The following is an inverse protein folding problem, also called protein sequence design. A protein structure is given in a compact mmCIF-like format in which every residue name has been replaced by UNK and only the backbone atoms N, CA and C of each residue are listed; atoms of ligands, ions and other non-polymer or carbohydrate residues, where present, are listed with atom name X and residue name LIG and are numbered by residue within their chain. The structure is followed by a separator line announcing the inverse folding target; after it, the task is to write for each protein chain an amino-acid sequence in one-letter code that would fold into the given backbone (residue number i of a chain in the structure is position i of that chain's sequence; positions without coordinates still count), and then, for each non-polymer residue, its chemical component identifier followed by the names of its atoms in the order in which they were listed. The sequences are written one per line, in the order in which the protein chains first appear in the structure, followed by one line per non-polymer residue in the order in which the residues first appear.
data_IF_218530123992
#
_entry.id   IF_218530123992
#
_cell.length_a   1.000
_cell.length_b   1.000
_cell.length_c   1.000
_cell.angle_alpha   90.00
_cell.angle_beta   90.00
_cell.angle_gamma   90.00
#
_symmetry.space_group_name_H-M   'P 1'
#
loop_
_entity.id
_entity.type
_entity.pdbx_description
1 polymer ?
#
# COMPACT_ATOMS: atom_id res chain seq x y z
N UNK A 1 0.98 10.43 8.27
CA UNK A 1 0.35 10.54 9.46
C UNK A 1 0.80 11.90 9.87
N UNK A 2 2.30 12.35 9.91
CA UNK A 2 2.30 14.04 10.33
C UNK A 2 1.71 14.91 10.02
N UNK A 3 1.35 15.10 8.41
CA UNK A 3 0.85 16.09 7.81
C UNK A 3 -0.61 16.32 8.21
N UNK A 4 -1.43 14.60 8.15
CA UNK A 4 -2.86 14.74 8.92
C UNK A 4 -2.81 15.06 9.80
N UNK A 5 -2.32 14.78 10.98
CA UNK A 5 -2.01 15.20 12.54
C UNK A 5 -1.43 16.60 12.83
N UNK A 6 -0.31 17.18 11.92
CA UNK A 6 -0.50 18.60 11.64
C UNK A 6 -1.46 19.34 11.17
N UNK A 7 -2.40 18.90 10.23
CA UNK A 7 -3.43 19.95 9.60
C UNK A 7 -2.84 21.00 8.78
N UNK A 8 -1.75 20.38 8.12
CA UNK A 8 -0.71 21.49 7.74
C UNK A 8 0.10 22.91 8.04
N UNK A 9 -0.41 22.54 9.51
CA UNK A 9 0.41 23.48 9.99
C UNK A 9 1.87 23.44 10.28
N UNK A 10 2.83 24.38 9.88
CA UNK A 10 4.10 23.90 9.92
C UNK A 10 4.53 24.10 11.13
N UNK A 11 4.06 25.00 12.04
CA UNK A 11 4.79 25.13 13.81
C UNK A 11 4.37 23.59 14.23
N UNK A 12 3.00 23.05 14.34
CA UNK A 12 2.66 21.29 14.40
C UNK A 12 3.75 20.34 14.23
N UNK A 13 4.01 20.80 12.65
CA UNK A 13 4.66 19.66 12.43
C UNK A 13 5.88 19.49 12.32
N UNK A 14 6.57 20.60 12.84
CA UNK A 14 7.62 20.93 13.91
C UNK A 14 8.15 20.01 14.93
N UNK A 15 6.71 20.59 15.82
CA UNK A 15 6.68 20.27 17.21
C UNK A 15 6.47 18.75 17.45
N UNK A 16 5.09 18.12 16.35
CA UNK A 16 5.13 16.57 16.53
C UNK A 16 6.33 15.75 15.86
N UNK A 17 6.76 16.43 14.96
CA UNK A 17 7.70 15.30 14.40
C UNK A 17 9.50 15.68 15.45
N UNK A 18 9.42 16.63 16.50
CA UNK A 18 10.57 16.60 17.27
C UNK A 18 10.12 15.57 18.87
N UNK A 19 8.91 15.03 18.15
CA UNK A 19 8.18 13.91 19.59
C UNK A 19 8.50 12.52 19.44
N UNK A 20 9.19 12.23 17.52
CA UNK A 20 9.13 11.18 17.36
C UNK A 20 10.55 10.42 17.66
N UNK A 21 11.21 9.57 17.72
CA UNK A 21 12.35 8.70 17.73
C UNK A 21 12.86 8.84 16.25
N UNK A 22 14.23 8.61 15.76
CA UNK A 22 14.90 8.20 14.43
C UNK A 22 14.07 7.02 13.75
N UNK A 23 13.79 6.09 14.49
CA UNK A 23 13.33 5.10 14.14
C UNK A 23 11.77 5.23 13.81
N UNK A 24 10.70 5.86 14.67
CA UNK A 24 9.46 6.16 14.05
C UNK A 24 9.65 6.92 12.71
N UNK A 25 10.23 7.97 12.85
CA UNK A 25 10.54 8.83 11.78
C UNK A 25 10.99 8.24 10.21
N UNK A 26 11.94 7.57 10.20
CA UNK A 26 12.37 6.39 9.21
C UNK A 26 11.30 5.06 8.90
N UNK A 27 10.04 5.11 9.64
CA UNK A 27 9.02 4.20 9.39
C UNK A 27 9.40 3.05 9.90
N UNK A 28 10.64 2.66 10.11
CA UNK A 28 11.01 1.05 11.21
C UNK A 28 10.39 1.02 12.48
N UNK A 29 9.64 1.88 13.16
CA UNK A 29 8.92 1.33 14.43
C UNK A 29 7.48 2.28 14.15
N UNK A 30 6.55 1.44 14.13
CA UNK A 30 5.30 2.21 14.04
C UNK A 30 4.73 2.85 15.53
N UNK A 31 4.34 4.30 14.87
CA UNK A 31 4.07 5.29 15.84
C UNK A 31 2.29 5.01 16.25
N UNK A 32 2.45 4.62 17.80
CA UNK A 32 1.17 4.23 18.04
C UNK A 32 0.40 5.18 19.15
N UNK A 33 -1.04 5.57 18.59
CA UNK A 33 -1.72 6.80 19.08
C UNK A 33 -1.34 8.26 18.82
N UNK A 34 -1.90 9.06 19.24
CA UNK A 34 -1.10 10.08 18.94
C UNK A 34 -0.19 11.09 18.78
N UNK A 35 0.16 11.51 18.30
CA UNK A 35 1.38 12.29 18.19
C UNK A 35 1.94 12.86 19.22
N UNK A 36 3.12 12.87 20.18
CA UNK A 36 3.68 13.53 21.50
C UNK A 36 4.02 15.01 20.68
N UNK A 37 3.98 15.77 21.10
CA UNK A 37 4.44 17.25 20.83
C UNK A 37 5.46 17.30 21.89
N UNK A 38 6.41 17.88 20.88
CA UNK A 38 7.39 18.65 22.43
C UNK A 38 7.97 20.37 21.83
N UNK A 39 7.36 21.24 22.71
CA UNK A 39 7.46 23.19 22.58
C UNK A 39 6.90 23.83 23.21
N UNK A 40 6.65 25.06 23.31
CA UNK A 40 6.51 25.98 24.27
C UNK A 40 4.79 26.07 23.87
N UNK A 41 4.15 25.49 22.42
CA UNK A 41 3.25 26.06 22.47
C UNK A 41 1.74 24.88 22.75
N UNK A 42 2.41 23.56 22.78
CA UNK A 42 2.24 22.21 23.38
C UNK A 42 1.91 22.81 24.55
N UNK A 43 2.99 23.34 25.74
CA UNK A 43 3.03 23.28 27.17
C UNK A 43 1.87 24.30 27.55
N UNK A 44 1.63 25.27 26.55
CA UNK A 44 0.77 26.78 26.76
C UNK A 44 -0.74 26.01 26.73
N UNK A 45 -1.27 25.46 26.04
CA UNK A 45 -2.58 24.45 25.84
C UNK A 45 -2.57 23.21 27.19
N UNK A 46 -1.49 22.68 27.59
CA UNK A 46 -1.54 21.72 28.77
C UNK A 46 -2.12 22.50 29.91
N UNK A 47 -1.08 23.63 30.26
CA UNK A 47 -1.18 25.13 31.21
C UNK A 47 -2.92 25.04 31.19
N UNK A 48 -3.42 25.22 29.80
CA UNK A 48 -4.80 25.43 29.67
C UNK A 48 -5.97 24.30 30.19
N UNK A 49 -5.49 23.36 29.61
CA UNK A 49 -6.39 22.88 29.60
C UNK A 49 -6.15 21.90 31.15
N UNK A 50 -4.72 22.07 31.98
CA UNK A 50 -5.36 22.09 33.32
C UNK A 50 -6.05 22.41 34.20
N UNK A 51 -6.55 24.15 33.82
CA UNK A 51 -7.20 24.81 34.43
C UNK A 51 -8.77 24.18 33.74
N UNK A 52 -9.54 23.03 33.57
CA UNK A 52 -10.23 22.78 33.07
C UNK A 52 -11.09 21.85 34.32
N UNK A 53 -12.56 22.07 34.53
CA UNK A 53 -13.08 20.33 35.63
C UNK A 53 -12.54 19.19 35.01
N UNK A 54 -12.80 18.65 35.57
CA UNK A 54 -12.73 17.24 35.33
C UNK A 54 -12.94 16.29 34.92
N UNK A 55 -14.70 16.51 34.40
CA UNK A 55 -15.46 16.05 33.59
C UNK A 55 -14.88 16.58 31.94
N UNK A 56 -14.77 17.87 31.72
CA UNK A 56 -14.26 18.33 30.65
C UNK A 56 -13.03 18.03 30.06
N UNK A 57 -11.68 17.69 30.90
CA UNK A 57 -10.47 17.04 30.53
C UNK A 57 -10.90 15.71 30.00
N UNK A 58 -11.66 14.68 30.88
CA UNK A 58 -12.16 13.42 30.44
C UNK A 58 -12.22 13.43 29.17
N UNK A 59 -13.65 14.42 28.78
CA UNK A 59 -14.43 14.37 27.75
C UNK A 59 -13.49 14.38 26.52
N UNK A 60 -12.50 15.75 26.80
CA UNK A 60 -11.32 16.09 25.97
C UNK A 60 -10.93 14.54 25.69
N UNK A 61 -10.42 14.08 26.52
CA UNK A 61 -8.94 12.72 26.56
C UNK A 61 -9.99 11.62 25.98
N UNK A 62 -11.05 11.21 25.67
CA UNK A 62 -11.82 10.58 24.81
C UNK A 62 -11.73 11.31 23.36
N UNK A 63 -12.50 12.47 23.36
CA UNK A 63 -12.05 12.78 21.68
C UNK A 63 -10.65 13.11 21.31
N UNK A 64 -9.94 12.86 22.13
CA UNK A 64 -8.50 12.93 21.82
C UNK A 64 -7.76 11.79 21.42
N UNK A 65 -8.33 10.39 22.12
CA UNK A 65 -7.97 9.07 21.79
C UNK A 65 -8.73 8.78 20.20
N UNK A 66 -9.87 8.97 20.03
CA UNK A 66 -10.71 9.26 19.02
C UNK A 66 -10.22 9.64 17.63
N UNK A 67 -10.33 9.46 16.59
CA UNK A 67 -9.97 9.77 15.00
C UNK A 67 -10.88 10.39 14.82
N UNK A 68 -12.12 10.13 14.40
CA UNK A 68 -13.44 10.80 14.22
C UNK A 68 -13.93 12.00 14.86
N UNK A 69 -13.73 11.36 16.62
CA UNK A 69 -14.08 12.09 17.46
C UNK A 69 -15.72 12.98 17.79
N UNK A 70 -16.59 11.94 16.71
CA UNK A 70 -17.88 12.12 17.18
C UNK A 70 -18.99 12.12 18.30
N UNK A 71 -19.51 13.45 18.32
CA UNK A 71 -20.28 14.05 19.86
C UNK A 71 -21.16 12.60 19.81
N UNK A 72 -22.09 12.47 19.07
CA UNK A 72 -22.68 10.72 19.32
C UNK A 72 -21.79 9.43 19.94
N UNK A 73 -20.38 9.66 19.39
CA UNK A 73 -19.51 8.43 20.27
C UNK A 73 -19.52 9.23 21.87
N UNK A 74 -19.29 10.14 21.95
CA UNK A 74 -19.04 10.34 23.24
C UNK A 74 -20.36 10.53 24.11
N UNK A 75 -21.44 10.04 23.47
CA UNK A 75 -22.71 10.83 24.42
C UNK A 75 -22.80 8.74 24.63
N UNK A 76 -22.69 8.04 23.89
CA UNK A 76 -22.77 6.94 23.86
C UNK A 76 -21.96 6.09 25.26
N UNK A 77 -20.38 7.09 25.18
CA UNK A 77 -19.49 6.59 25.90
C UNK A 77 -20.17 7.16 27.93
N UNK A 78 -21.37 7.52 27.49
CA UNK A 78 -21.78 8.15 28.66
C UNK A 78 -21.87 9.53 29.11
N UNK A 79 -20.59 10.60 28.27
CA UNK A 79 -20.13 11.73 28.34
C UNK A 79 -21.03 12.42 27.51
N UNK A 80 -21.93 13.35 28.26
CA UNK A 80 -23.07 14.49 27.65
C UNK A 80 -22.40 15.46 26.96
N UNK A 81 -22.80 16.11 26.06
CA UNK A 81 -22.19 16.96 24.92
C UNK A 81 -21.94 18.38 26.24
N UNK A 82 -22.51 18.46 27.05
CA UNK A 82 -22.40 19.92 27.83
C UNK A 82 -21.41 19.52 28.92
N UNK A 83 -20.42 18.30 28.87
CA UNK A 83 -18.76 18.22 29.60
C UNK A 83 -17.75 19.17 28.68
N UNK A 84 -18.13 19.47 27.07
CA UNK A 84 -17.54 19.99 26.42
C UNK A 84 -17.25 21.35 26.74
N UNK A 85 -18.38 22.07 27.56
CA UNK A 85 -19.08 23.55 27.16
C UNK A 85 -17.51 24.13 27.54
N UNK A 86 -17.19 23.90 28.85
CA UNK A 86 -15.86 24.49 29.49
C UNK A 86 -14.59 24.69 28.48
N UNK A 87 -14.43 23.55 27.56
CA UNK A 87 -13.34 23.09 26.41
C UNK A 87 -13.44 23.93 25.47
N UNK A 88 -14.73 24.32 24.71
CA UNK A 88 -15.25 25.41 23.74
C UNK A 88 -15.53 26.92 24.34
N UNK A 89 -15.74 27.07 25.70
CA UNK A 89 -15.57 28.49 26.30
C UNK A 89 -14.16 28.96 25.99
N UNK A 90 -13.19 28.04 26.41
CA UNK A 90 -11.94 27.95 26.74
C UNK A 90 -11.60 28.13 25.20
N UNK A 91 -11.86 27.98 24.25
CA UNK A 91 -11.22 28.29 22.88
C UNK A 91 -10.51 27.31 22.28
N UNK A 92 -10.32 25.85 22.96
CA UNK A 92 -9.32 24.79 23.10
C UNK A 92 -10.28 23.54 21.55
N UNK A 93 -11.54 23.30 21.60
CA UNK A 93 -12.20 23.16 20.79
C UNK A 93 -13.91 23.87 20.01
N UNK A 94 -13.84 23.04 19.16
CA UNK A 94 -15.29 23.73 18.76
C UNK A 94 -16.84 22.47 18.38
N UNK A 95 -17.71 22.21 18.90
CA UNK A 95 -18.27 21.41 18.79
C UNK A 95 -19.55 21.77 17.45
N UNK A 96 -19.43 20.58 16.78
CA UNK A 96 -20.23 20.73 14.91
C UNK A 96 -20.82 19.15 15.72
N UNK A 97 -21.17 18.55 14.43
CA UNK A 97 -21.37 17.46 14.88
C UNK A 97 -20.23 16.29 15.34
N UNK A 98 -19.08 16.65 14.96
CA UNK A 98 -17.80 15.92 15.57
C UNK A 98 -16.77 17.38 16.42
N UNK A 99 -16.19 16.45 17.43
CA UNK A 99 -15.62 17.31 18.48
C UNK A 99 -14.24 18.02 17.45
N UNK A 100 -14.11 19.18 16.95
CA UNK A 100 -12.89 19.71 16.37
C UNK A 100 -12.20 20.38 17.42
N UNK A 101 -11.24 19.67 17.47
CA UNK A 101 -10.13 20.84 18.32
C UNK A 101 -9.05 21.36 17.31
N UNK A 102 -9.42 23.25 18.19
CA UNK A 102 -9.21 24.40 17.43
C UNK A 102 -7.75 24.33 16.75
N UNK A 103 -6.61 23.96 17.33
CA UNK A 103 -5.15 23.45 17.04
C UNK A 103 -4.86 21.74 17.33
N UNK A 104 -4.41 21.55 16.18
CA UNK A 104 -3.21 20.17 16.27
C UNK A 104 -2.74 19.96 17.72
N UNK A 105 -2.23 20.74 18.48
CA UNK A 105 -1.32 20.46 19.68
C UNK A 105 -2.20 20.76 20.72
N UNK A 106 -3.70 21.03 20.24
CA UNK A 106 -4.34 20.59 21.18
C UNK A 106 -4.73 19.73 21.83
N UNK A 107 -4.85 18.70 20.78
CA UNK A 107 -5.38 17.22 20.83
C UNK A 107 -4.11 16.34 21.54
N UNK A 108 -2.48 17.06 21.01
CA UNK A 108 -1.65 16.20 21.94
C UNK A 108 -1.45 16.77 23.25
N UNK A 109 -2.10 18.04 23.68
CA UNK A 109 -1.68 18.61 24.72
C UNK A 109 -2.66 17.45 25.91
N UNK A 110 -3.58 17.77 25.34
CA UNK A 110 -4.50 16.54 25.94
C UNK A 110 -4.31 15.29 26.51
N UNK A 111 -4.37 14.64 25.65
CA UNK A 111 -3.46 13.43 25.13
C UNK A 111 -2.46 12.92 26.04
N UNK A 112 -1.33 13.67 25.91
CA UNK A 112 0.36 14.02 26.26
C UNK A 112 -0.05 14.14 28.18
N UNK A 113 -1.29 15.07 28.45
CA UNK A 113 -1.27 15.33 29.79
C UNK A 113 -1.87 14.28 30.60
N UNK A 114 -2.21 13.40 30.29
CA UNK A 114 -2.81 12.31 30.74
C UNK A 114 -2.37 11.64 31.36
N UNK A 115 -2.81 10.95 32.29
CA UNK A 115 -1.87 9.83 33.09
C UNK A 115 -1.73 8.69 32.00
N UNK A 116 -1.31 7.34 32.44
CA UNK A 116 -1.45 6.09 32.00
C UNK A 116 -2.80 5.67 32.22
N UNK A 117 -3.30 5.47 32.98
CA UNK A 117 -4.44 4.81 34.18
C UNK A 117 -5.46 5.43 33.18
N UNK A 118 -5.78 7.00 33.02
CA UNK A 118 -6.76 7.99 32.25
C UNK A 118 -6.80 7.55 30.85
N UNK A 119 -5.27 7.21 29.88
CA UNK A 119 -5.76 7.01 28.69
C UNK A 119 -6.11 5.50 28.69
N UNK A 120 -5.83 4.90 29.34
CA UNK A 120 -6.11 3.12 29.25
C UNK A 120 -7.64 3.17 29.62
N UNK A 121 -8.65 4.33 30.86
CA UNK A 121 -9.53 4.48 30.53
C UNK A 121 -10.58 4.80 29.12
N UNK A 122 -9.83 5.92 28.90
CA UNK A 122 -10.29 6.37 27.73
C UNK A 122 -10.29 5.43 26.25
N UNK A 123 -9.22 4.45 26.44
CA UNK A 123 -9.17 3.25 25.28
C UNK A 123 -10.49 1.92 25.43
N UNK A 124 -10.67 2.23 26.60
CA UNK A 124 -11.64 1.01 27.24
C UNK A 124 -12.55 1.33 26.66
N UNK A 125 -13.45 2.49 27.28
CA UNK A 125 -14.45 3.22 27.20
C UNK A 125 -14.79 3.31 25.49
N UNK A 126 -13.70 3.83 24.26
CA UNK A 126 -13.98 3.27 22.98
C UNK A 126 -14.35 1.89 22.64
N UNK A 127 -13.33 1.35 22.84
CA UNK A 127 -12.95 -0.55 22.54
C UNK A 127 -14.50 -0.80 22.64
N UNK A 128 -15.25 -0.22 23.83
CA UNK A 128 -16.62 -0.91 23.94
C UNK A 128 -17.27 -0.54 23.82
N UNK A 129 -17.46 0.72 22.88
CA UNK A 129 -19.05 1.53 22.48
C UNK A 129 -18.66 1.99 20.70
N UNK A 130 -17.69 1.68 20.41
CA UNK A 130 -17.44 2.33 18.96
C UNK A 130 -18.09 0.91 18.15
N UNK A 131 -18.96 1.09 16.81
CA UNK A 131 -19.40 0.38 16.65
C UNK A 131 -18.70 -0.16 15.40
N UNK A 132 -17.71 0.95 14.52
CA UNK A 132 -16.86 -0.12 13.68
C UNK A 132 -15.68 -1.01 14.64
N UNK A 133 -15.67 -2.02 13.87
CA UNK A 133 -14.67 -3.05 14.58
C UNK A 133 -13.57 -2.80 13.96
N UNK A 134 -12.79 -1.91 13.21
CA UNK A 134 -11.43 -1.88 12.69
C UNK A 134 -11.27 -1.02 14.06
N UNK A 135 -11.81 0.50 14.60
CA UNK A 135 -11.50 1.00 15.26
C UNK A 135 -11.40 0.51 16.83
N UNK A 136 -12.50 -0.12 16.83
CA UNK A 136 -12.88 -0.88 18.00
C UNK A 136 -11.87 -1.92 18.56
N UNK A 137 -11.21 -2.57 17.71
CA UNK A 137 -9.77 -3.33 17.66
C UNK A 137 -8.64 -2.91 18.57
N UNK A 138 -8.45 -1.33 17.22
CA UNK A 138 -7.25 -0.98 17.82
C UNK A 138 -7.21 -0.07 19.10
N UNK A 139 -8.27 0.17 19.77
CA UNK A 139 -8.53 0.85 20.84
C UNK A 139 -8.04 -0.56 22.26
N UNK A 140 -8.92 -1.62 21.87
CA UNK A 140 -8.58 -3.27 22.34
C UNK A 140 -6.99 -3.22 22.60
N UNK A 141 -6.28 -3.38 21.49
CA UNK A 141 -4.93 -3.50 20.99
C UNK A 141 -4.14 -2.53 21.86
N UNK A 142 -4.31 -1.23 22.00
CA UNK A 142 -3.83 -0.19 23.09
C UNK A 142 -4.11 -0.40 24.42
N UNK A 143 -5.00 -1.20 24.99
CA UNK A 143 -4.99 -1.75 26.27
C UNK A 143 -5.12 -2.40 26.78
N UNK A 144 -4.48 -3.76 25.47
CA UNK A 144 -3.34 -5.31 25.84
C UNK A 144 -2.37 -4.88 26.70
N UNK A 145 -1.84 -5.69 27.93
CA UNK A 145 -0.78 -5.65 28.63
C UNK A 145 -0.08 -6.83 28.34
N UNK A 146 -0.43 -8.11 27.58
CA UNK A 146 0.13 -9.09 27.53
C UNK A 146 -0.70 -9.44 26.51
N UNK A 147 -0.32 -10.55 25.41
CA UNK A 147 -0.78 -10.90 24.34
C UNK A 147 -1.78 -11.33 24.53
N UNK A 148 -2.57 -11.39 23.41
CA UNK A 148 -4.31 -11.65 23.56
C UNK A 148 -4.56 -11.61 21.71
N UNK A 149 -4.93 -13.07 22.21
CA UNK A 149 -5.13 -14.25 20.75
C UNK A 149 -6.46 -13.42 19.90
N UNK A 150 -8.00 -13.05 20.72
CA UNK A 150 -8.67 -12.26 20.57
C UNK A 150 -8.92 -11.07 19.85
N UNK A 151 -7.98 -10.39 20.62
CA UNK A 151 -7.93 -8.95 19.94
C UNK A 151 -7.12 -9.01 18.99
N UNK A 152 -5.83 -9.97 18.57
CA UNK A 152 -5.03 -10.19 17.78
C UNK A 152 -5.79 -10.67 16.26
N UNK A 153 -6.88 -11.57 16.46
CA UNK A 153 -8.10 -11.23 15.44
C UNK A 153 -8.90 -10.87 15.28
N UNK A 154 -9.15 -9.86 15.62
CA UNK A 154 -9.70 -8.79 15.37
C UNK A 154 -8.87 -7.63 14.63
N UNK A 155 -7.35 -7.82 15.01
CA UNK A 155 -6.45 -6.12 14.32
C UNK A 155 -6.47 -7.40 13.00
N UNK A 156 -6.08 -8.80 12.53
CA UNK A 156 -5.77 -9.43 11.14
C UNK A 156 -6.99 -8.99 10.68
N UNK A 157 -8.18 -9.21 11.25
CA UNK A 157 -9.53 -8.94 10.57
C UNK A 157 -9.67 -7.11 9.84
N UNK A 158 -9.15 -6.77 10.56
CA UNK A 158 -9.24 -4.79 10.30
C UNK A 158 -8.04 -4.53 9.33
N UNK A 159 -7.18 -5.36 9.49
CA UNK A 159 -5.58 -5.17 8.19
C UNK A 159 -6.42 -6.20 6.96
N UNK A 160 -7.17 -7.33 6.82
CA UNK A 160 -7.85 -8.00 5.43
C UNK A 160 -8.61 -6.84 4.90
N UNK A 161 -9.35 -6.03 5.55
CA UNK A 161 -10.54 -5.18 5.51
C UNK A 161 -9.87 -3.47 5.11
N UNK A 162 -8.78 -3.77 5.57
CA UNK A 162 -7.89 -1.99 5.32
C UNK A 162 -7.63 -2.30 3.78
N UNK A 163 -6.61 -3.75 3.50
CA UNK A 163 -6.31 -3.95 2.11
C UNK A 163 -7.64 -4.04 1.02
N UNK A 164 -8.85 -4.32 1.35
CA UNK A 164 -10.15 -4.22 0.52
C UNK A 164 -10.00 -3.17 0.18
N UNK A 165 -10.19 -2.06 1.01
CA UNK A 165 -10.46 -0.62 0.73
C UNK A 165 -9.22 0.19 0.20
N UNK A 166 -7.72 -0.71 -0.34
CA UNK A 166 -6.88 0.03 -1.02
C UNK A 166 -5.66 0.82 0.01
N UNK A 167 -6.09 0.58 1.21
CA UNK A 167 -5.18 1.45 2.41
C UNK A 167 -4.18 0.11 3.18
N UNK A 168 -2.69 0.00 1.70
CA UNK A 168 -2.08 -1.09 2.51
C UNK A 168 -0.88 -0.66 3.80
N UNK A 169 -1.15 0.88 4.31
CA UNK A 169 0.07 1.19 5.16
C UNK A 169 -1.05 0.92 6.56
N UNK A 170 -2.21 0.81 6.60
CA UNK A 170 -3.33 0.97 7.79
C UNK A 170 -2.98 -0.93 7.64
N UNK A 171 -3.32 -1.42 6.91
CA UNK A 171 -3.31 -3.02 7.42
C UNK A 171 -1.85 -3.77 7.59
N UNK A 172 -0.51 -3.15 6.77
CA UNK A 172 0.43 -3.32 7.63
C UNK A 172 0.74 -3.32 9.22
N UNK A 173 0.07 -2.21 9.46
CA UNK A 173 0.05 -1.65 11.00
C UNK A 173 -0.60 -2.55 11.63
N UNK A 174 -2.42 -3.16 10.98
CA UNK A 174 -2.95 -3.79 12.00
C UNK A 174 -2.22 -4.85 12.02
N UNK A 175 -2.00 -6.00 10.82
CA UNK A 175 -1.45 -6.92 11.15
C UNK A 175 -0.11 -7.16 11.79
N UNK A 176 1.05 -6.09 12.11
CA UNK A 176 2.17 -6.32 12.41
C UNK A 176 1.90 -5.91 14.06
N UNK A 177 1.08 -5.21 14.63
CA UNK A 177 0.19 -5.26 15.88
C UNK A 177 -0.76 -6.15 16.65
N UNK A 178 -0.95 -6.92 15.58
CA UNK A 178 -1.85 -7.82 15.26
C UNK A 178 -0.56 -9.24 15.81
N UNK A 179 0.59 -9.71 15.28
CA UNK A 179 1.63 -10.67 15.50
C UNK A 179 2.06 -9.88 17.05
N UNK A 180 2.04 -9.12 17.19
CA UNK A 180 2.92 -8.70 19.12
C UNK A 180 1.80 -8.72 19.80
N UNK A 181 0.90 -9.14 19.37
CA UNK A 181 -0.45 -9.56 20.23
C UNK A 181 -0.68 -11.36 20.25
N UNK A 182 0.46 -12.25 19.69
CA UNK A 182 0.41 -13.20 19.26
C UNK A 182 1.12 -14.19 20.56
N UNK A 183 1.01 -15.03 20.91
CA UNK A 183 2.01 -16.35 21.73
C UNK A 183 2.06 -17.11 20.47
N UNK A 184 1.36 -17.63 19.97
CA UNK A 184 1.77 -18.74 19.10
C UNK A 184 2.66 -18.35 17.75
N UNK A 185 3.55 -19.68 18.17
CA UNK A 185 5.01 -19.00 16.98
C UNK A 185 4.14 -19.13 15.52
N UNK A 186 3.45 -19.44 14.91
CA UNK A 186 3.06 -19.92 13.69
C UNK A 186 2.18 -18.92 12.94
N UNK A 187 0.98 -18.75 13.78
CA UNK A 187 0.14 -17.34 13.66
C UNK A 187 0.69 -16.46 13.92
N UNK A 188 1.68 -15.80 14.19
CA UNK A 188 2.89 -14.65 14.68
C UNK A 188 3.45 -14.61 13.25
N UNK A 189 3.86 -15.86 12.92
CA UNK A 189 4.72 -15.88 11.81
C UNK A 189 3.62 -15.30 11.12
N UNK A 190 2.59 -15.72 10.28
CA UNK A 190 1.86 -15.67 9.53
C UNK A 190 1.38 -13.94 9.44
N UNK A 191 1.10 -13.62 10.45
CA UNK A 191 0.39 -11.87 10.70
C UNK A 191 1.92 -11.50 10.20
N UNK A 192 3.35 -11.87 10.89
CA UNK A 192 3.82 -11.26 10.35
C UNK A 192 4.36 -11.38 8.58
N UNK A 193 3.94 -12.32 8.27
CA UNK A 193 3.87 -12.36 6.42
C UNK A 193 3.02 -11.38 6.17
N UNK A 194 1.76 -11.20 6.25
CA UNK A 194 0.65 -9.92 5.92
C UNK A 194 0.81 -8.75 6.07
N UNK A 195 1.97 -8.79 7.62
CA UNK A 195 2.50 -7.62 7.35
C UNK A 195 3.53 -6.91 6.33
N UNK A 196 4.69 -8.18 6.54
CA UNK A 196 5.52 -7.90 5.23
C UNK A 196 4.36 -7.46 3.98
N UNK A 197 4.03 -8.45 3.50
CA UNK A 197 2.76 -8.22 2.14
C UNK A 197 2.53 -6.49 2.06
N UNK A 198 1.90 -6.35 2.88
CA UNK A 198 1.21 -5.28 3.21
C UNK A 198 2.13 -3.87 3.07
N UNK A 199 3.31 -3.92 3.76
CA UNK A 199 4.10 -2.98 3.59
C UNK A 199 4.45 -2.55 2.48
N UNK A 200 5.42 -3.72 1.54
CA UNK A 200 5.61 -3.88 -0.15
C UNK A 200 4.46 -3.23 -0.71
N UNK A 201 3.43 -3.55 -0.33
CA UNK A 201 2.26 -2.76 -1.30
C UNK A 201 2.03 -1.36 -0.52
N UNK A 202 2.67 -0.80 0.49
CA UNK A 202 2.69 0.70 0.51
C UNK A 202 3.55 1.48 0.26
N UNK A 203 4.81 0.74 -0.27
CA UNK A 203 5.95 1.30 -0.49
C UNK A 203 7.26 1.33 -0.27
N UNK A 204 7.18 0.40 1.22
CA UNK A 204 8.50 0.33 2.09
C UNK A 204 9.21 -0.93 1.98
N UNK A 205 10.05 -0.72 1.16
CA UNK A 205 10.91 -2.35 1.04
C UNK A 205 11.88 -2.54 1.94
N UNK A 206 12.31 -1.95 2.33
CA UNK A 206 13.35 -2.14 3.57
C UNK A 206 12.54 -3.10 4.79
N UNK A 207 11.06 -2.36 5.38
CA UNK A 207 10.71 -2.75 6.76
C UNK A 207 9.77 -4.00 6.15
N UNK A 208 9.51 -4.08 4.95
CA UNK A 208 8.59 -5.02 4.31
C UNK A 208 10.27 -6.14 4.90
N UNK A 209 11.04 -5.44 3.96
CA UNK A 209 12.56 -7.21 4.26
C UNK A 209 12.45 -7.02 5.85
N UNK A 210 12.78 -6.53 6.64
CA UNK A 210 12.43 -6.45 8.09
C UNK A 210 11.67 -7.54 8.97
N UNK A 211 10.40 -7.12 8.34
CA UNK A 211 9.20 -8.18 8.83
C UNK A 211 9.07 -9.74 7.76
N UNK A 212 10.12 -9.42 6.69
CA UNK A 212 10.25 -11.03 6.28
C UNK A 212 11.21 -11.78 7.17
N UNK A 213 12.19 -10.95 7.67
CA UNK A 213 13.61 -11.45 8.63
C UNK A 213 12.91 -12.26 9.78
N UNK A 214 11.75 -11.38 9.98
CA UNK A 214 10.76 -11.79 11.46
C UNK A 214 10.01 -13.12 11.32
N UNK A 215 9.22 -12.77 10.27
CA UNK A 215 8.05 -14.10 10.00
C UNK A 215 8.92 -15.58 9.45
N UNK A 216 10.50 -15.41 9.26
CA UNK A 216 10.70 -16.84 8.44
C UNK A 216 11.21 -17.67 9.55
N UNK A 217 11.70 -17.54 10.98
CA UNK A 217 12.11 -18.29 11.44
C UNK A 217 10.60 -19.33 12.44
N UNK A 218 9.45 -18.55 12.43
CA UNK A 218 8.21 -18.68 12.78
C UNK A 218 7.36 -19.47 11.75
N UNK A 219 7.75 -19.47 10.33
CA UNK A 219 6.89 -20.27 9.28
C UNK A 219 7.97 -21.35 8.59
N UNK A 220 7.23 -22.60 8.87
CA UNK A 220 8.00 -24.14 8.06
C UNK A 220 7.41 -24.64 6.93
N UNK A 221 5.97 -23.92 6.81
CA UNK A 221 4.85 -24.81 5.59
C UNK A 221 5.57 -24.21 4.42
N UNK A 222 5.78 -25.12 3.13
CA UNK A 222 6.21 -24.71 2.12
C UNK A 222 5.51 -23.33 1.33
N UNK A 223 3.78 -23.46 1.73
CA UNK A 223 2.76 -22.22 0.89
C UNK A 223 3.53 -20.97 1.90
N UNK A 224 3.54 -20.73 3.22
CA UNK A 224 4.28 -19.58 3.74
C UNK A 224 5.56 -19.21 3.80
N UNK A 225 6.22 -20.09 3.14
CA UNK A 225 7.49 -20.16 2.32
C UNK A 225 7.97 -19.26 0.70
N UNK A 226 6.99 -19.96 0.17
CA UNK A 226 6.73 -19.28 -0.94
C UNK A 226 6.13 -17.93 -0.65
N UNK A 227 5.37 -17.23 0.10
CA UNK A 227 4.68 -16.07 -0.07
C UNK A 227 5.66 -14.84 0.73
N UNK A 228 6.33 -15.57 1.49
CA UNK A 228 8.00 -14.48 2.31
C UNK A 228 9.04 -14.80 0.93
N UNK A 229 8.86 -15.22 0.24
CA UNK A 229 9.85 -15.36 -0.74
C UNK A 229 9.74 -14.45 -1.93
N UNK A 230 8.31 -14.39 -2.46
CA UNK A 230 7.26 -13.12 -2.89
C UNK A 230 7.73 -12.17 -2.99
N UNK A 231 7.37 -11.50 -1.24
CA UNK A 231 7.56 -10.38 -0.77
C UNK A 231 9.15 -10.34 -1.16
N UNK A 232 10.18 -11.02 -1.07
CA UNK A 232 11.68 -11.17 -1.47
C UNK A 232 11.73 -10.32 -2.73
N UNK A 233 11.16 -11.01 -3.67
CA UNK A 233 11.32 -11.31 -5.30
C UNK A 233 10.66 -9.99 -5.74
N UNK A 234 9.83 -9.22 -4.87
CA UNK A 234 9.34 -8.04 -5.47
C UNK A 234 9.86 -6.42 -4.90
N UNK A 235 10.60 -6.84 -3.76
CA UNK A 235 12.15 -5.75 -3.85
C UNK A 235 12.94 -5.91 -4.87
N UNK A 236 13.42 -7.20 -5.21
CA UNK A 236 13.86 -7.52 -5.92
C UNK A 236 14.07 -6.91 -7.36
N UNK A 237 12.83 -7.12 -7.81
CA UNK A 237 12.14 -7.10 -8.94
C UNK A 237 12.55 -5.24 -9.29
N UNK A 238 12.51 -4.38 -8.14
CA UNK A 238 12.08 -2.91 -7.99
C UNK A 238 13.34 -2.43 -7.73
N UNK A 239 14.33 -2.99 -7.09
CA UNK A 239 15.83 -2.47 -6.42
C UNK A 239 17.06 -3.37 -7.56
N UNK A 240 16.65 -4.19 -7.93
CA UNK A 240 17.63 -5.11 -8.07
C UNK A 240 18.01 -5.79 -9.43
N UNK A 241 18.08 -7.33 -8.74
CA UNK A 241 18.42 -8.06 -10.23
C UNK A 241 16.99 -9.48 -10.52
N UNK A 242 16.63 -9.01 -11.84
CA UNK A 242 15.90 -9.95 -12.65
C UNK A 242 16.03 -11.30 -12.29
N UNK A 243 17.17 -12.00 -12.25
CA UNK A 243 17.35 -12.94 -11.72
C UNK A 243 16.65 -13.64 -10.71
N UNK A 244 16.82 -13.06 -9.29
CA UNK A 244 16.84 -13.67 -8.40
C UNK A 244 15.09 -13.78 -8.29
N UNK A 245 14.39 -12.48 -8.79
CA UNK A 245 13.20 -12.91 -8.62
C UNK A 245 12.28 -13.88 -10.04
N UNK A 246 13.16 -13.62 -11.02
CA UNK A 246 12.35 -15.09 -12.21
C UNK A 246 12.76 -16.74 -11.30
N UNK A 247 13.79 -16.56 -10.24
CA UNK A 247 13.74 -18.04 -9.79
C UNK A 247 12.71 -18.10 -8.63
N UNK A 248 12.54 -17.10 -7.53
CA UNK A 248 11.03 -17.08 -6.58
C UNK A 248 9.79 -17.43 -7.01
N UNK A 249 10.08 -16.41 -8.05
CA UNK A 249 8.22 -16.57 -8.89
C UNK A 249 8.08 -17.87 -9.88
N UNK A 250 8.93 -18.26 -10.51
CA UNK A 250 8.98 -19.87 -11.09
C UNK A 250 8.60 -20.78 -9.57
N UNK A 251 9.37 -20.97 -8.81
CA UNK A 251 8.85 -21.57 -7.04
C UNK A 251 7.54 -21.38 -6.87
N UNK A 252 7.14 -19.86 -7.03
CA UNK A 252 5.74 -19.59 -6.42
C UNK A 252 4.44 -20.37 -7.46
N UNK A 253 5.02 -20.08 -9.15
CA UNK A 253 4.42 -20.15 -10.13
C UNK A 253 3.71 -21.85 -10.06
N UNK A 254 4.72 -22.82 -9.50
CA UNK A 254 4.88 -24.41 -9.00
C UNK A 254 3.90 -24.88 -8.17
N UNK A 255 3.78 -23.88 -7.13
CA UNK A 255 3.67 -24.31 -5.48
C UNK A 255 2.18 -23.85 -5.71
N UNK A 256 1.33 -22.84 -6.55
CA UNK A 256 0.09 -21.94 -7.07
C UNK A 256 -0.69 -23.07 -8.15
N UNK A 257 0.05 -23.85 -8.94
CA UNK A 257 -0.65 -24.72 -9.77
C UNK A 257 -1.45 -25.33 -10.18
N UNK A 258 -1.76 -26.15 -8.98
CA UNK A 258 -2.95 -27.03 -8.60
C UNK A 258 -4.15 -25.84 -7.67
N UNK A 259 -3.23 -25.54 -6.51
CA UNK A 259 -4.29 -24.79 -6.13
C UNK A 259 -5.58 -23.31 -6.06
N UNK A 260 -4.53 -22.37 -7.20
CA UNK A 260 -4.74 -21.47 -7.89
C UNK A 260 -4.45 -20.69 -9.23
N UNK A 261 -4.83 -21.63 -10.07
CA UNK A 261 -4.45 -21.64 -11.36
C UNK A 261 -3.98 -20.10 -11.60
N UNK A 262 -5.25 -19.00 -11.64
CA UNK A 262 -4.81 -17.64 -12.01
C UNK A 262 -3.46 -16.78 -11.45
N UNK A 263 -3.24 -17.25 -10.15
CA UNK A 263 -2.30 -16.91 -9.44
C UNK A 263 -0.94 -17.30 -9.86
N UNK A 264 -0.93 -18.84 -9.81
CA UNK A 264 -0.37 -19.34 -11.14
C UNK A 264 0.75 -18.80 -12.20
N UNK A 265 -0.65 -18.14 -13.08
CA UNK A 265 -0.26 -17.51 -14.41
C UNK A 265 0.26 -16.41 -14.34
N UNK A 266 -0.05 -15.47 -12.79
CA UNK A 266 0.48 -14.48 -13.18
C UNK A 266 1.98 -14.06 -12.56
N UNK A 267 2.27 -15.30 -11.93
CA UNK A 267 3.86 -15.80 -11.51
C UNK A 267 4.52 -16.09 -13.00
N UNK A 268 3.89 -16.66 -13.80
CA UNK A 268 4.12 -16.92 -15.40
C UNK A 268 4.31 -15.39 -16.14
N UNK A 269 3.65 -15.00 -15.74
CA UNK A 269 3.42 -13.59 -16.54
C UNK A 269 4.84 -12.49 -15.86
N UNK A 270 4.91 -12.60 -14.79
CA UNK A 270 5.96 -12.13 -14.23
C UNK A 270 7.26 -12.19 -14.36
N UNK A 271 7.65 -13.75 -14.37
CA UNK A 271 8.83 -14.26 -14.89
C UNK A 271 9.29 -14.17 -16.68
N UNK A 272 8.25 -13.92 -17.39
CA UNK A 272 8.60 -13.33 -18.59
C UNK A 272 8.39 -12.08 -18.73
N UNK A 273 8.07 -10.97 -17.70
CA UNK A 273 8.23 -9.46 -17.50
C UNK A 273 9.83 -9.53 -16.93
N UNK A 274 10.06 -10.22 -15.60
CA UNK A 274 11.41 -10.30 -15.49
C UNK A 274 12.80 -11.01 -16.32
N UNK A 275 12.19 -11.38 -17.41
CA UNK A 275 12.98 -11.96 -18.20
C UNK A 275 13.58 -10.80 -19.64
N UNK A 276 12.19 -10.38 -19.58
CA UNK A 276 12.61 -8.87 -20.76
C UNK A 276 13.54 -8.02 -20.04
N UNK A 277 13.46 -7.80 -18.87
CA UNK A 277 14.00 -6.49 -17.82
C UNK A 277 15.52 -7.62 -17.83
N UNK A 278 15.53 -8.85 -17.62
CA UNK A 278 17.33 -9.19 -17.69
C UNK A 278 17.72 -9.93 -19.17
N UNK A 279 16.94 -9.45 -19.98
CA UNK A 279 17.32 -9.38 -21.67
C UNK A 279 17.97 -10.94 -21.67
N UNK A 280 17.24 -11.65 -21.37
CA UNK A 280 17.61 -13.08 -21.40
C UNK A 280 16.20 -13.79 -21.97
N UNK A 281 15.11 -13.43 -22.71
CA UNK A 281 13.91 -13.85 -23.22
C UNK A 281 14.25 -15.24 -23.75
N UNK A 282 14.99 -15.53 -24.42
CA UNK A 282 15.43 -17.12 -24.91
C UNK A 282 15.22 -18.14 -23.82
N UNK A 283 16.04 -17.96 -22.42
CA UNK A 283 16.33 -19.00 -21.51
C UNK A 283 15.28 -18.91 -21.21
N UNK A 284 13.84 -18.02 -20.86
CA UNK A 284 12.78 -18.07 -20.06
C UNK A 284 11.90 -18.66 -20.28
N UNK A 285 11.55 -18.78 -21.96
CA UNK A 285 10.48 -19.20 -22.74
C UNK A 285 10.06 -20.45 -22.48
N UNK A 286 11.43 -21.67 -22.52
CA UNK A 286 11.19 -22.79 -22.17
C UNK A 286 10.47 -23.31 -20.68
N UNK A 287 11.05 -22.54 -19.68
CA UNK A 287 10.59 -23.02 -18.61
C UNK A 287 8.83 -22.01 -18.24
N UNK A 288 8.42 -21.14 -18.76
CA UNK A 288 7.11 -20.33 -18.94
C UNK A 288 6.64 -21.56 -19.60
N UNK A 289 6.86 -22.17 -20.75
CA UNK A 289 5.73 -23.05 -21.24
C UNK A 289 5.88 -24.25 -20.11
N UNK A 290 6.81 -24.93 -19.81
CA UNK A 290 6.90 -25.82 -18.87
C UNK A 290 5.97 -25.80 -17.06
N UNK A 291 6.02 -24.48 -16.93
CA UNK A 291 5.29 -24.22 -15.86
C UNK A 291 3.78 -23.90 -16.19
N UNK A 292 3.29 -23.31 -17.10
CA UNK A 292 1.99 -22.85 -17.78
C UNK A 292 1.02 -24.62 -17.85
N UNK A 293 2.45 -25.41 -18.55
CA UNK A 293 1.63 -26.70 -18.89
C UNK A 293 1.33 -28.17 -17.60
N UNK A 294 1.92 -27.45 -16.29
CA UNK A 294 1.49 -28.24 -15.01
C UNK A 294 0.44 -27.19 -14.08
N UNK A 295 0.21 -26.00 -14.73
CA UNK A 295 -0.77 -25.34 -14.24
C UNK A 295 -2.65 -25.77 -14.62
N UNK A 296 -3.14 -26.29 -13.27
CA UNK A 296 -4.59 -27.03 -13.86
C UNK A 296 -5.53 -26.23 -14.71
N UNK A 297 -6.48 -26.52 -14.99
CA UNK A 297 -7.69 -25.76 -15.58
C UNK A 297 -7.94 -24.73 -15.07
N UNK A 298 -9.17 -24.28 -15.09
CA UNK A 298 -10.17 -22.44 -14.56
C UNK A 298 -10.75 -22.19 -15.33
N UNK A 299 -11.42 -20.91 -14.71
CA UNK A 299 -12.81 -20.21 -15.42
C UNK A 299 -12.20 -19.02 -15.31
N UNK A 300 -12.94 -17.94 -16.09
CA UNK A 300 -12.89 -16.60 -15.67
C UNK A 300 -10.77 -15.83 -16.05
N UNK A 301 -10.65 -15.26 -14.80
CA UNK A 301 -9.53 -14.78 -15.31
C UNK A 301 -8.55 -15.54 -16.02
N UNK A 302 -8.14 -17.10 -15.37
CA UNK A 302 -7.22 -18.26 -15.81
C UNK A 302 -7.60 -18.06 -17.34
N UNK A 303 -8.66 -17.89 -18.21
CA UNK A 303 -9.25 -18.09 -19.34
C UNK A 303 -8.63 -17.25 -20.13
N UNK A 304 -8.35 -15.64 -19.41
CA UNK A 304 -7.60 -14.77 -20.20
C UNK A 304 -6.12 -14.74 -19.99
N UNK A 305 -6.14 -15.08 -18.79
CA UNK A 305 -4.46 -15.02 -18.54
C UNK A 305 -3.65 -16.20 -19.39
N UNK A 306 -4.21 -17.64 -19.24
CA UNK A 306 -3.76 -18.58 -20.19
C UNK A 306 -3.66 -18.44 -21.93
N UNK A 307 -5.00 -17.32 -22.71
CA UNK A 307 -4.56 -17.08 -23.60
C UNK A 307 -3.71 -15.78 -24.27
N UNK A 308 -3.32 -15.19 -22.99
CA UNK A 308 -2.64 -14.27 -23.37
C UNK A 308 -1.19 -14.05 -23.08
N UNK A 309 -0.80 -15.28 -22.08
CA UNK A 309 0.52 -15.55 -22.43
C UNK A 309 0.43 -17.21 -23.48
N UNK A 310 0.00 -17.42 -23.88
CA UNK A 310 0.08 -18.30 -24.94
C UNK A 310 0.41 -17.37 -26.72
N UNK A 311 -0.33 -16.22 -26.49
CA UNK A 311 -0.14 -15.47 -27.08
C UNK A 311 1.45 -14.44 -26.96
N UNK A 312 1.31 -13.94 -25.65
CA UNK A 312 3.05 -13.46 -25.90
C UNK A 312 4.19 -14.60 -25.58
N UNK A 313 3.90 -15.83 -25.71
CA UNK A 313 4.96 -16.99 -25.74
C UNK A 313 4.86 -17.20 -27.24
N UNK A 314 3.76 -17.04 -28.07
CA UNK A 314 3.35 -16.80 -29.69
C UNK A 314 4.38 -15.47 -30.21
N UNK A 315 4.27 -14.41 -29.80
CA UNK A 315 5.14 -13.35 -30.26
C UNK A 315 6.58 -13.52 -30.26
N UNK A 316 7.11 -13.85 -28.91
CA UNK A 316 8.31 -14.10 -28.35
C UNK A 316 9.27 -15.16 -29.17
N UNK A 317 8.46 -16.10 -29.82
CA UNK A 317 8.78 -17.16 -30.77
C UNK A 317 8.61 -16.95 -32.73
N UNK A 318 8.68 -15.71 -32.23
CA UNK A 318 8.41 -14.80 -33.78
C UNK A 318 7.35 -15.31 -34.75
N UNK A 319 6.10 -15.88 -34.10
CA UNK A 319 4.76 -16.25 -34.78
C UNK A 319 3.51 -14.86 -34.35
N UNK A 320 4.18 -13.77 -34.92
CA UNK A 320 3.07 -12.67 -35.02
C UNK A 320 1.93 -13.17 -35.53
N UNK A 321 1.39 -13.41 -36.17
CA UNK A 321 0.06 -13.72 -36.62
C UNK A 321 -0.59 -14.97 -35.57
N UNK A 322 -0.11 -15.63 -34.86
CA UNK A 322 -0.76 -16.96 -34.11
C UNK A 322 -0.66 -15.71 -32.55
N UNK A 323 0.32 -15.13 -32.30
CA UNK A 323 0.15 -14.39 -31.05
C UNK A 323 -1.22 -13.55 -31.34
N UNK A 324 -1.58 -12.38 -32.72
CA UNK A 324 -2.70 -11.88 -33.11
C UNK A 324 -3.78 -12.18 -33.10
N UNK A 325 -4.01 -13.36 -33.37
CA UNK A 325 -5.71 -14.21 -33.17
C UNK A 325 -5.59 -14.18 -31.85
N UNK A 326 -4.79 -15.14 -30.78
CA UNK A 326 -4.40 -15.23 -29.30
C UNK A 326 -4.89 -14.13 -28.91
N UNK A 327 -4.28 -12.89 -28.96
CA UNK A 327 -4.61 -11.49 -28.12
C UNK A 327 -5.95 -11.19 -28.71
N UNK A 328 -6.21 -11.09 -29.42
CA UNK A 328 -7.63 -10.72 -30.69
C UNK A 328 -8.78 -11.61 -29.33
N UNK A 329 -8.83 -12.87 -29.13
CA UNK A 329 -9.64 -13.68 -28.23
C UNK A 329 -8.94 -13.38 -26.68
N UNK A 330 -8.02 -13.12 -26.44
CA UNK A 330 -7.79 -12.55 -24.70
C UNK A 330 -8.75 -11.43 -24.49
N UNK A 331 -8.58 -10.57 -25.63
CA UNK A 331 -9.71 -9.11 -25.35
C UNK A 331 -11.13 -9.53 -25.63
N UNK A 332 -11.84 -10.59 -26.34
CA UNK A 332 -12.94 -10.64 -26.47
C UNK A 332 -13.08 -11.04 -24.50
N UNK A 333 -12.10 -11.92 -24.26
CA UNK A 333 -12.62 -12.90 -22.84
C UNK A 333 -12.23 -11.18 -21.90
N UNK A 334 -11.04 -10.64 -21.88
CA UNK A 334 -11.50 -9.32 -20.88
C UNK A 334 -12.86 -8.21 -20.69
N UNK A 335 -13.54 -8.36 -21.75
CA UNK A 335 -14.31 -7.60 -21.90
C UNK A 335 -15.53 -7.80 -21.34
N UNK A 336 -15.42 -8.85 -20.75
CA UNK A 336 -16.13 -9.72 -19.82
C UNK A 336 -16.10 -9.19 -18.50
N UNK A 337 -14.48 -8.86 -18.08
CA UNK A 337 -13.88 -8.85 -16.83
C UNK A 337 -13.46 -7.66 -16.63
N UNK A 338 -14.15 -6.39 -17.29
CA UNK A 338 -13.32 -4.41 -17.33
C UNK A 338 -13.34 -4.38 -15.27
N UNK A 339 -14.62 -4.92 -14.50
CA UNK A 339 -14.02 -4.72 -12.76
C UNK A 339 -12.60 -4.99 -12.20
N UNK A 340 -11.89 -6.67 -13.16
CA UNK A 340 -10.81 -7.11 -13.00
C UNK A 340 -9.41 -6.14 -13.23
N UNK A 341 -9.37 -5.37 -12.28
CA UNK A 341 -8.04 -4.44 -12.57
C UNK A 341 -6.78 -5.26 -13.30
N UNK A 342 -6.43 -6.10 -12.97
CA UNK A 342 -5.28 -6.88 -13.44
C UNK A 342 -5.71 -7.56 -15.29
N UNK A 343 -6.83 -7.81 -15.36
CA UNK A 343 -7.15 -8.04 -16.84
C UNK A 343 -7.40 -6.80 -17.47
N UNK A 344 -7.85 -5.82 -16.90
CA UNK A 344 -7.64 -4.24 -18.00
C UNK A 344 -6.38 -3.56 -17.88
N UNK A 345 -5.65 -4.06 -16.80
CA UNK A 345 -4.01 -3.75 -17.29
C UNK A 345 -2.83 -4.33 -18.38
N UNK A 346 -3.32 -5.97 -18.16
CA UNK A 346 -3.02 -6.55 -18.87
C UNK A 346 -3.56 -6.61 -20.31
N UNK A 347 -5.24 -6.59 -20.61
CA UNK A 347 -5.56 -6.05 -22.02
C UNK A 347 -5.32 -5.05 -22.62
N UNK A 348 -4.69 -4.24 -21.62
CA UNK A 348 -3.86 -2.48 -22.50
C UNK A 348 -2.63 -3.26 -22.68
N UNK A 349 -1.75 -4.04 -22.12
CA UNK A 349 -0.30 -4.66 -22.78
C UNK A 349 -0.28 -4.98 -23.96
N UNK A 350 -1.64 -6.10 -24.12
CA UNK A 350 -2.14 -6.57 -25.19
C UNK A 350 -2.34 -5.96 -26.13
N UNK A 351 -3.03 -4.65 -26.16
CA UNK A 351 -3.14 -3.42 -26.80
C UNK A 351 -2.45 -2.47 -27.45
N UNK A 352 -1.09 -2.56 -26.68
CA UNK A 352 -0.31 -2.17 -27.26
C UNK A 352 0.78 -2.97 -27.91
N UNK A 353 0.79 -4.27 -27.99
CA UNK A 353 1.55 -5.35 -28.81
C UNK A 353 0.47 -5.44 -30.21
N UNK A 354 -0.25 -5.16 -29.98
CA UNK A 354 -1.09 -5.16 -31.52
C UNK A 354 -1.00 -3.90 -32.17
N UNK A 355 -0.45 -2.74 -31.73
CA UNK A 355 -0.95 -1.66 -32.03
C UNK A 355 -2.12 -0.85 -32.22
N UNK A 356 -2.95 -1.39 -31.03
CA UNK A 356 -4.33 -0.50 -31.13
C UNK A 356 -4.29 0.53 -29.64
N UNK A 357 -3.59 1.54 -30.47
CA UNK A 357 -3.23 2.41 -28.86
C UNK A 357 -4.53 3.26 -28.18
N UNK A 358 -4.56 4.21 -28.83
CA UNK A 358 -6.27 4.09 -28.61
C UNK A 358 -6.94 3.68 -27.33
N UNK A 359 -7.16 2.55 -27.58
CA UNK A 359 -8.15 1.91 -26.69
C UNK A 359 -7.26 1.43 -25.41
N UNK A 360 -5.91 1.20 -25.56
CA UNK A 360 -4.55 0.71 -24.53
C UNK A 360 -4.71 2.17 -23.97
N UNK A 361 -4.63 3.13 -24.40
CA UNK A 361 -4.10 4.56 -23.42
C UNK A 361 -5.47 4.76 -22.77
N UNK A 362 -6.50 4.66 -23.20
CA UNK A 362 -8.02 4.89 -21.98
C UNK A 362 -7.99 3.60 -21.26
N UNK A 363 -7.57 2.37 -21.22
CA UNK A 363 -7.25 1.73 -20.46
C UNK A 363 -6.35 1.78 -19.05
N UNK A 364 -5.22 2.44 -19.59
CA UNK A 364 -4.20 2.74 -18.42
C UNK A 364 -4.14 3.61 -17.79
N UNK A 365 -5.27 4.91 -18.84
CA UNK A 365 -5.76 5.96 -17.85
C UNK A 365 -6.97 5.67 -16.89
N UNK A 366 -7.68 4.88 -16.87
CA UNK A 366 -8.56 3.58 -16.11
C UNK A 366 -7.45 3.16 -15.00
N UNK A 367 -6.91 2.56 -15.12
CA UNK A 367 -5.90 1.76 -14.02
C UNK A 367 -5.30 2.81 -13.28
N UNK A 368 -4.86 3.86 -13.46
CA UNK A 368 -4.33 5.27 -13.58
C UNK A 368 -5.28 5.85 -12.45
N UNK A 369 -6.33 6.50 -13.04
CA UNK A 369 -7.27 7.36 -12.18
C UNK A 369 -7.64 6.01 -10.94
N UNK A 370 -7.76 4.83 -10.86
CA UNK A 370 -8.11 3.75 -10.32
C UNK A 370 -7.32 4.02 -9.07
N UNK A 371 -5.97 3.64 -9.08
CA UNK A 371 -4.88 3.89 -7.89
C UNK A 371 -4.77 4.70 -7.57
N UNK A 372 -4.77 6.32 -8.28
CA UNK A 372 -4.89 7.62 -7.25
C UNK A 372 -5.64 7.60 -6.43
N UNK A 373 -6.84 7.36 -6.78
CA UNK A 373 -8.68 7.28 -5.73
C UNK A 373 -8.45 6.30 -4.82
N UNK A 374 -7.21 5.26 -4.60
CA UNK A 374 -6.92 4.82 -3.60
C UNK A 374 -5.79 5.10 -3.12
N UNK A 375 -5.14 5.90 -3.31
CA UNK A 375 -3.58 6.21 -2.67
C UNK A 375 -2.64 5.62 -3.29
N UNK A 376 -2.63 4.15 -3.79
CA UNK A 376 -1.94 3.57 -3.89
C UNK A 376 -0.87 4.32 -4.78
N UNK A 377 0.38 4.45 -4.67
CA UNK A 377 1.55 5.26 -4.71
C UNK A 377 2.43 4.17 -5.67
N UNK A 378 2.70 3.11 -4.96
CA UNK A 378 3.59 1.66 -5.89
C UNK A 378 2.26 1.12 -6.99
N UNK A 379 1.09 1.42 -7.19
CA UNK A 379 0.35 0.79 -7.93
C UNK A 379 -0.06 2.18 -9.06
N UNK A 380 0.61 3.30 -8.90
CA UNK A 380 0.76 4.38 -9.42
C UNK A 380 2.07 4.76 -10.87
N UNK A 381 3.29 4.40 -9.82
CA UNK A 381 4.53 4.17 -10.08
C UNK A 381 4.44 2.95 -11.27
N UNK A 382 4.13 1.75 -11.16
CA UNK A 382 3.95 0.77 -12.14
C UNK A 382 3.55 0.99 -13.37
N UNK A 383 2.08 1.74 -13.19
CA UNK A 383 1.45 1.62 -14.59
C UNK A 383 1.53 3.35 -15.06
N UNK A 384 2.56 4.30 -14.77
CA UNK A 384 3.26 5.78 -15.18
C UNK A 384 3.57 5.65 -16.65
N UNK A 385 4.55 4.80 -16.84
CA UNK A 385 5.66 4.10 -17.97
C UNK A 385 4.47 3.38 -18.89
N UNK A 386 3.30 2.88 -18.61
CA UNK A 386 2.41 2.45 -19.80
C UNK A 386 1.47 3.32 -20.03
N UNK A 387 1.28 4.55 -19.33
CA UNK A 387 0.46 5.50 -19.76
C UNK A 387 0.92 6.56 -20.63
N UNK A 388 2.43 6.77 -20.21
CA UNK A 388 3.76 7.43 -21.04
C UNK A 388 4.01 6.74 -22.19
N UNK A 389 4.10 5.72 -22.37
CA UNK A 389 4.02 4.95 -24.31
C UNK A 389 2.79 5.09 -24.63
N UNK A 390 1.49 4.54 -24.29
CA UNK A 390 0.51 4.93 -24.74
C UNK A 390 -0.01 6.42 -25.03
N UNK A 391 0.28 7.15 -24.96
CA UNK A 391 0.48 8.84 -24.79
C UNK A 391 1.17 9.07 -26.17
N UNK A 392 2.67 8.60 -26.09
CA UNK A 392 3.39 8.95 -27.23
C UNK A 392 2.90 7.95 -28.16
N UNK A 393 2.57 6.95 -28.56
CA UNK A 393 2.28 6.22 -29.60
C UNK A 393 0.79 6.72 -30.04
N UNK A 394 -0.15 7.41 -29.57
CA UNK A 394 -1.24 8.64 -30.07
C UNK A 394 -0.77 9.77 -30.20
N UNK A 395 0.55 10.28 -30.52
CA UNK A 395 1.31 11.56 -30.65
C UNK A 395 0.95 12.40 -29.41
N UNK A 396 0.62 12.30 -28.48
CA UNK A 396 0.53 12.95 -27.28
C UNK A 396 1.84 13.32 -26.31
N UNK A 397 2.60 13.57 -27.18
CA UNK A 397 4.05 13.91 -26.42
C UNK A 397 4.36 15.11 -25.28
N UNK A 398 3.40 15.77 -24.63
CA UNK A 398 3.53 16.40 -23.71
C UNK A 398 2.39 15.29 -22.32
N UNK A 399 1.35 15.08 -22.76
CA UNK A 399 1.23 14.12 -22.24
C UNK A 399 1.74 12.97 -21.27
N UNK A 400 2.74 12.56 -22.49
CA UNK A 400 3.35 11.45 -22.11
C UNK A 400 4.94 11.87 -21.41
N UNK A 401 5.56 13.07 -21.38
CA UNK A 401 6.84 13.78 -20.91
C UNK A 401 5.64 13.78 -19.29
N UNK A 402 4.78 14.50 -19.10
CA UNK A 402 4.49 14.88 -17.72
C UNK A 402 3.80 13.20 -16.88
N UNK A 403 3.30 12.29 -17.61
CA UNK A 403 3.10 11.14 -16.88
C UNK A 403 5.05 10.28 -16.69
N UNK A 404 6.03 10.58 -17.59
CA UNK A 404 6.73 9.63 -17.53
C UNK A 404 7.86 10.66 -16.16
N UNK A 405 7.66 12.40 -15.87
CA UNK A 405 8.18 12.73 -14.54
C UNK A 405 7.17 12.59 -14.00
N UNK A 406 5.83 12.04 -13.65
CA UNK A 406 5.20 11.77 -12.48
C UNK A 406 6.00 10.64 -11.84
N UNK A 407 6.04 9.29 -12.74
CA UNK A 407 6.26 8.26 -12.08
C UNK A 407 7.92 7.98 -11.92
N UNK A 408 9.21 8.88 -12.72
CA UNK A 408 10.72 8.94 -11.93
C UNK A 408 10.26 9.21 -11.12
N UNK A 409 9.81 10.45 -10.48
CA UNK A 409 9.47 11.26 -9.30
C UNK A 409 9.39 10.05 -8.23
N UNK A 410 8.32 9.43 -8.25
CA UNK A 410 7.21 8.37 -7.59
C UNK A 410 8.36 7.34 -7.17
N UNK A 411 9.08 6.93 -8.37
CA UNK A 411 10.59 5.81 -8.52
C UNK A 411 11.48 6.13 -7.87
N UNK A 412 11.75 7.86 -7.36
CA UNK A 412 12.90 7.94 -6.64
C UNK A 412 12.16 8.20 -5.23
N UNK A 413 11.10 8.27 -4.68
CA UNK A 413 10.46 8.47 -3.85
C UNK A 413 10.52 7.06 -2.90
N UNK A 414 9.77 6.35 -4.11
CA UNK A 414 9.95 4.57 -3.38
C UNK A 414 11.43 3.91 -3.39
N UNK A 415 12.53 4.62 -3.71
CA UNK A 415 14.25 3.86 -4.09
C UNK A 415 13.73 2.77 -5.56
N UNK A 416 12.96 3.10 -6.03
CA UNK A 416 12.41 1.87 -7.28
C UNK A 416 13.49 2.16 -8.66
N UNK A 417 14.62 2.00 -8.15
CA UNK A 417 15.92 1.89 -9.18
C UNK A 417 15.31 1.21 -10.72
N UNK A 418 14.78 0.66 -10.43
CA UNK A 418 14.54 -0.68 -12.28
C UNK A 418 13.73 0.03 -12.51
N UNK A 419 12.63 0.82 -12.03
CA UNK A 419 11.33 1.35 -12.48
C UNK A 419 12.07 2.85 -13.09
N UNK A 420 13.27 3.13 -12.33
CA UNK A 420 13.56 4.50 -12.49
C UNK A 420 14.34 4.55 -14.49
N UNK A 421 14.75 3.54 -14.13
CA UNK A 421 15.28 2.97 -15.59
C UNK A 421 14.68 3.27 -16.47
N UNK A 422 13.57 2.37 -16.43
CA UNK A 422 12.44 2.78 -17.46
C UNK A 422 11.89 4.15 -17.73
N UNK A 423 11.95 4.79 -17.19
CA UNK A 423 11.27 6.46 -17.23
C UNK A 423 12.62 7.18 -17.99
N UNK A 424 13.94 6.78 -17.50
CA UNK A 424 14.97 7.35 -18.06
C UNK A 424 14.94 7.11 -19.49
N UNK A 425 14.50 5.89 -20.05
CA UNK A 425 14.67 5.36 -21.38
C UNK A 425 13.52 6.20 -22.20
N UNK A 426 12.08 5.97 -21.63
CA UNK A 426 11.31 7.31 -21.96
C UNK A 426 11.51 8.44 -22.09
N UNK A 427 12.38 9.09 -21.41
CA UNK A 427 12.90 10.70 -21.31
C UNK A 427 14.47 10.64 -22.77
N UNK A 428 15.08 9.90 -22.49
CA UNK A 428 15.41 9.69 -23.78
C UNK A 428 14.81 9.86 -25.08
N UNK A 429 13.68 9.01 -25.53
CA UNK A 429 12.77 8.77 -26.36
C UNK A 429 12.42 10.06 -26.79
N UNK A 430 11.89 10.81 -25.89
CA UNK A 430 10.76 11.77 -25.99
C UNK A 430 12.12 12.97 -26.38
N UNK A 431 12.67 13.47 -25.74
CA UNK A 431 13.81 14.17 -25.82
C UNK A 431 14.79 14.04 -27.08
N UNK A 432 14.98 12.61 -27.90
CA UNK A 432 15.13 12.42 -29.45
C UNK A 432 13.77 12.54 -30.35
N UNK A 433 12.58 12.66 -29.96
CA UNK A 433 12.03 12.89 -30.91
C UNK A 433 11.84 14.88 -30.96
N UNK A 434 11.95 15.35 -29.65
CA UNK A 434 11.74 16.90 -29.48
C UNK A 434 13.22 17.28 -30.22
N UNK A 435 14.04 17.07 -30.60
CA UNK A 435 15.24 17.02 -30.87
C UNK A 435 15.91 17.87 -30.25
N UNK A 436 15.91 17.55 -29.24
CA UNK A 436 16.81 17.66 -27.92
C UNK A 436 18.39 16.78 -27.23
N UNK A 437 19.25 16.88 -28.38
CA UNK A 437 20.40 15.78 -28.71
C UNK A 437 21.35 15.73 -26.91
N UNK A 438 20.98 17.30 -25.94
CA UNK A 438 22.07 17.08 -24.91
C UNK A 438 20.76 16.12 -23.95
N UNK A 439 19.88 16.78 -23.57
CA UNK A 439 19.10 16.16 -22.76
C UNK A 439 19.28 14.53 -23.17
N UNK A 440 18.97 13.89 -23.99
CA UNK A 440 18.76 12.98 -24.33
C UNK A 440 19.94 12.00 -24.25
N UNK A 441 21.06 12.61 -24.45
CA UNK A 441 22.39 11.71 -24.07
C UNK A 441 22.87 11.77 -22.42
N UNK A 442 21.56 13.22 -21.59
CA UNK A 442 22.21 13.10 -20.44
C UNK A 442 21.41 11.98 -19.34
N UNK A 443 20.02 11.44 -20.20
CA UNK A 443 18.79 10.28 -20.21
C UNK A 443 19.25 8.82 -20.39
N UNK A 444 20.85 9.23 -21.27
CA UNK A 444 21.00 7.71 -21.52
C UNK A 444 22.42 7.19 -21.03
N UNK A 445 22.86 8.33 -20.56
CA UNK A 445 24.33 7.78 -19.35
C UNK A 445 23.53 7.67 -18.49
#
# INVERSE_FOLDING_TARGET
MLVRESRGNPLALLELSAGLTVRELEGADPVVGPLRARGAVEESFRARVAQLPQAARRALLIAAADEAAEVATLERCGIPASALRAAEDAGLVRLDQQVNFRHPLVRSAVYGAASHSERREAHAVLASTLRDPVSSAWHKALIADSADEAVASELDCAGSQALARGAPGSAAAAFERAAELTEEPLRRGRRLMHAAQATLGAGSSEAALTLVDRARPLLFEQTDIVELDLVRAGVSMRQGSPAETFVSVRNAADAFAAREPSRALEMVALMIWASVQGSWVAAAITDARQTIERVADGSGRYQFMRIMLDGALAILDGAAEDAGRRFRTALQVASEHTADQTVTMLAGLIRLWIADYLPARDGFRVVAAQRRAQGSLVGLAGVLPLVSIAELCTSRIQESSDAAAEGMELGRQLGYANDEISYLALRAWLTALLGNPRECRDSAA
#
